data_IF_824443087007
#
_entry.id   IF_824443087007
#
_cell.length_a   1.000
_cell.length_b   1.000
_cell.length_c   1.000
_cell.angle_alpha   90.00
_cell.angle_beta   90.00
_cell.angle_gamma   90.00
#
_symmetry.space_group_name_H-M   'P 1'
#
loop_
_entity.id
_entity.type
_entity.pdbx_description
1 polymer ?
#
# COMPACT_ATOMS: atom_id res chain seq x y z
N UNK A 1 -8.14 -1.19 -10.41
CA UNK A 1 -8.32 -1.26 -9.36
C UNK A 1 -7.35 -0.96 -8.15
N UNK A 2 -6.53 -1.39 -8.30
CA UNK A 2 -5.21 -0.71 -6.50
C UNK A 2 -5.00 0.80 -6.48
N UNK A 3 -4.99 1.90 -7.85
CA UNK A 3 -4.87 2.54 -7.87
C UNK A 3 -5.99 3.52 -7.53
N UNK A 4 -7.17 3.34 -7.22
CA UNK A 4 -8.04 4.33 -6.90
C UNK A 4 -8.35 3.69 -5.69
N UNK A 5 -8.01 2.38 -4.96
CA UNK A 5 -8.05 2.27 -3.34
C UNK A 5 -6.60 3.03 -3.08
N UNK A 6 -5.49 3.43 -3.59
CA UNK A 6 -3.97 3.86 -3.23
C UNK A 6 -4.70 6.01 -3.21
N UNK A 7 -5.36 5.98 -3.99
CA UNK A 7 -5.69 7.39 -4.08
C UNK A 7 -6.92 7.67 -3.10
N UNK A 8 -7.93 7.38 -3.16
CA UNK A 8 -8.97 7.02 -1.64
C UNK A 8 -7.72 7.19 -0.28
N UNK A 9 -7.11 5.87 0.10
CA UNK A 9 -6.53 6.17 1.09
C UNK A 9 -5.38 7.40 1.15
N UNK A 10 -5.19 8.15 0.45
CA UNK A 10 -4.54 9.16 0.36
C UNK A 10 -5.53 10.41 0.48
N UNK A 11 -6.80 10.38 -0.40
CA UNK A 11 -7.70 11.60 0.35
C UNK A 11 -7.70 11.32 1.91
N UNK A 12 -8.64 10.17 2.53
CA UNK A 12 -8.77 10.11 3.56
C UNK A 12 -7.37 10.58 4.83
N UNK A 13 -5.95 10.47 4.30
CA UNK A 13 -4.97 10.89 5.09
C UNK A 13 -5.26 12.30 5.16
N UNK A 14 -5.25 12.99 3.96
CA UNK A 14 -5.21 14.63 3.54
C UNK A 14 -6.12 15.06 4.33
N UNK A 15 -7.37 14.29 4.21
CA UNK A 15 -8.71 14.89 5.18
C UNK A 15 -8.58 14.61 6.43
N UNK A 16 -7.85 13.95 7.38
CA UNK A 16 -7.29 14.01 8.35
C UNK A 16 -5.97 14.43 9.08
N UNK A 17 -4.85 14.60 8.03
CA UNK A 17 -3.73 15.26 8.73
C UNK A 17 -4.01 16.63 8.36
N UNK A 18 -4.89 17.16 7.14
CA UNK A 18 -5.02 18.36 6.88
C UNK A 18 -3.68 18.97 6.28
N UNK A 19 -2.91 17.73 5.35
CA UNK A 19 -1.74 18.03 4.37
C UNK A 19 -1.69 17.82 3.18
N UNK A 20 -1.02 18.47 1.91
CA UNK A 20 -1.88 18.39 1.04
C UNK A 20 -0.72 17.86 0.23
N UNK A 21 0.69 16.65 1.17
CA UNK A 21 1.72 16.35 0.38
C UNK A 21 1.73 15.42 1.02
N UNK A 22 0.76 14.14 0.92
CA UNK A 22 0.71 12.90 1.39
C UNK A 22 1.65 11.60 1.17
N UNK A 23 2.48 10.89 1.75
CA UNK A 23 3.39 10.02 1.52
C UNK A 23 2.91 8.67 2.65
N UNK A 24 2.50 7.74 2.22
CA UNK A 24 2.47 6.31 2.72
C UNK A 24 3.12 5.15 2.25
N UNK A 25 3.42 3.80 3.18
CA UNK A 25 3.57 2.69 2.57
C UNK A 25 2.67 2.27 1.76
N UNK A 26 3.45 1.68 0.30
CA UNK A 26 3.12 0.83 -0.45
C UNK A 26 3.27 -0.41 -1.17
N UNK A 27 2.74 -1.60 0.00
CA UNK A 27 2.97 -3.24 -0.32
C UNK A 27 3.00 -3.72 -1.77
N UNK A 28 4.29 -3.88 -1.87
CA UNK A 28 4.27 -4.68 -3.53
C UNK A 28 4.58 -6.03 -3.37
N UNK A 29 3.53 -7.46 -3.74
CA UNK A 29 3.70 -8.18 -3.68
C UNK A 29 4.97 -9.35 -4.97
N UNK A 30 5.17 -8.48 -6.02
CA UNK A 30 6.14 -8.46 -6.59
C UNK A 30 6.10 -10.23 -7.66
N UNK A 31 4.70 -10.32 -7.79
CA UNK A 31 4.61 -12.01 -7.78
C UNK A 31 4.22 -12.19 -9.50
N UNK A 32 4.69 -10.62 -9.84
CA UNK A 32 3.69 -10.56 -11.00
C UNK A 32 5.03 -9.70 -12.08
N UNK A 33 6.42 -9.82 -12.01
CA UNK A 33 7.43 -9.51 -12.45
C UNK A 33 7.77 -10.80 -13.61
N UNK A 34 8.56 -10.42 -14.62
CA UNK A 34 9.21 -11.15 -15.60
C UNK A 34 10.30 -12.47 -14.81
N UNK A 35 9.89 -13.04 -14.00
CA UNK A 35 10.93 -14.06 -13.45
C UNK A 35 10.35 -15.13 -13.36
N UNK A 36 10.64 -16.38 -14.23
CA UNK A 36 10.41 -17.26 -14.00
C UNK A 36 9.70 -18.40 -12.98
N UNK A 37 8.42 -18.47 -12.92
CA UNK A 37 8.40 -19.42 -11.13
C UNK A 37 8.65 -17.86 -10.03
N UNK A 38 8.35 -16.95 -10.55
CA UNK A 38 8.08 -16.20 -9.29
C UNK A 38 6.61 -16.36 -8.33
N UNK A 39 5.63 -16.30 -9.12
CA UNK A 39 4.54 -17.10 -8.76
C UNK A 39 4.71 -18.34 -7.61
N UNK A 40 5.20 -19.08 -7.90
CA UNK A 40 5.90 -20.47 -6.97
C UNK A 40 6.78 -20.07 -6.10
N UNK A 41 7.88 -19.32 -6.24
CA UNK A 41 9.39 -19.00 -5.41
C UNK A 41 8.71 -18.87 -4.27
N UNK A 42 9.57 -19.90 -3.02
CA UNK A 42 9.50 -19.88 -1.72
C UNK A 42 11.05 -18.65 -1.51
N UNK A 43 10.10 -17.26 -0.80
CA UNK A 43 11.01 -17.02 -0.13
C UNK A 43 9.96 -15.25 -0.54
N UNK A 44 10.55 -14.35 0.61
CA UNK A 44 10.00 -12.68 0.42
C UNK A 44 10.29 -12.05 -1.00
N UNK A 45 9.33 -12.02 -1.84
CA UNK A 45 9.41 -11.35 -3.09
C UNK A 45 8.18 -10.05 -2.56
N UNK A 46 8.06 -9.65 -1.27
CA UNK A 46 7.41 -8.48 -1.13
C UNK A 46 8.27 -7.39 -1.05
N UNK A 47 8.46 -6.32 -1.60
CA UNK A 47 8.38 -4.89 -0.80
C UNK A 47 7.87 -4.10 -0.63
N UNK A 48 8.38 -3.01 0.16
CA UNK A 48 7.66 -1.73 0.67
C UNK A 48 7.85 -0.25 -0.46
N UNK A 49 7.42 0.47 -0.86
CA UNK A 49 7.98 1.37 -1.48
C UNK A 49 6.87 2.39 -1.40
N UNK A 50 7.46 3.71 -1.26
CA UNK A 50 6.61 5.04 -0.87
C UNK A 50 5.96 5.02 -1.88
N UNK A 51 4.93 5.49 -1.65
CA UNK A 51 3.61 6.46 -2.22
C UNK A 51 3.31 7.72 -2.14
N UNK A 52 4.09 8.55 -3.06
CA UNK A 52 3.78 10.15 -2.77
C UNK A 52 2.21 10.47 -3.53
N UNK A 53 1.31 11.01 -2.55
CA UNK A 53 0.42 11.85 -3.25
C UNK A 53 0.29 13.24 -3.31
N UNK A 54 0.19 14.48 -4.48
CA UNK A 54 0.21 15.69 -3.69
C UNK A 54 -0.89 16.48 -4.42
N UNK A 55 -1.66 16.95 -3.60
CA UNK A 55 -2.90 17.63 -3.31
C UNK A 55 -2.96 18.97 -3.82
N UNK A 56 -2.43 19.61 -5.09
CA UNK A 56 -2.33 20.83 -5.97
C UNK A 56 -3.93 21.07 -6.25
N UNK A 57 -4.17 22.39 -5.98
CA UNK A 57 -5.87 22.88 -6.38
C UNK A 57 -6.38 22.70 -7.70
N UNK A 58 -5.37 22.81 -8.54
CA UNK A 58 -5.66 22.64 -10.13
C UNK A 58 -5.55 21.18 -11.19
N UNK A 59 -5.44 19.96 -10.54
CA UNK A 59 -5.57 18.94 -10.69
C UNK A 59 -6.55 18.32 -10.73
N UNK A 60 -7.29 17.75 -11.55
CA UNK A 60 -8.75 16.63 -11.22
C UNK A 60 -8.42 15.10 -10.49
N UNK A 61 -9.20 14.61 -10.65
CA UNK A 61 -9.42 13.58 -10.03
C UNK A 61 -8.72 12.68 -10.66
N UNK A 62 -9.24 12.38 -12.16
CA UNK A 62 -8.82 11.81 -12.88
C UNK A 62 -7.72 11.89 -13.75
N UNK A 63 -6.99 13.07 -13.54
CA UNK A 63 -5.84 13.63 -13.90
C UNK A 63 -4.86 12.84 -12.66
N UNK A 64 -5.10 13.20 -11.36
CA UNK A 64 -4.07 12.44 -10.17
C UNK A 64 -4.15 10.68 -10.42
N UNK A 65 -5.45 10.21 -10.85
CA UNK A 65 -5.09 8.28 -11.03
C UNK A 65 -4.28 8.41 -12.04
N UNK A 66 -4.09 9.02 -13.33
CA UNK A 66 -3.56 8.74 -14.13
C UNK A 66 -2.21 9.05 -13.85
N UNK A 67 -1.67 9.86 -13.37
CA UNK A 67 -0.56 10.21 -12.28
C UNK A 67 -0.02 9.29 -11.18
N UNK A 68 -0.52 8.66 -10.72
CA UNK A 68 -0.19 7.49 -9.57
C UNK A 68 0.06 6.47 -10.55
N UNK A 69 -0.74 5.70 -11.70
CA UNK A 69 -1.13 4.78 -12.20
C UNK A 69 0.20 5.05 -12.77
N UNK A 70 0.50 6.14 -13.70
CA UNK A 70 2.24 6.41 -14.57
C UNK A 70 3.26 5.64 -13.55
N UNK A 71 3.29 6.53 -12.30
CA UNK A 71 4.29 7.03 -11.38
C UNK A 71 4.31 5.20 -10.66
N UNK A 72 3.35 4.31 -10.50
CA UNK A 72 3.45 2.86 -10.12
C UNK A 72 3.86 2.17 -11.75
N UNK A 73 3.42 2.04 -12.48
CA UNK A 73 4.54 1.66 -13.57
C UNK A 73 6.08 2.19 -13.54
N UNK A 74 6.37 3.53 -13.51
CA UNK A 74 7.90 3.91 -13.56
C UNK A 74 8.60 2.61 -12.72
N UNK A 75 7.67 2.84 -10.73
CA UNK A 75 8.54 2.01 -9.62
C UNK A 75 8.49 0.67 -10.03
N UNK A 76 7.53 -0.18 -11.07
CA UNK A 76 7.92 -1.21 -11.13
C UNK A 76 9.28 -2.10 -11.59
N UNK A 77 10.03 -1.17 -12.17
CA UNK A 77 11.66 -1.69 -12.50
C UNK A 77 12.05 -1.71 -11.21
N UNK A 78 12.21 -0.79 -10.57
CA UNK A 78 12.68 -0.64 -9.05
C UNK A 78 12.40 -0.57 -7.78
N UNK A 79 11.26 -1.77 -8.10
CA UNK A 79 10.78 -2.12 -6.79
C UNK A 79 11.66 -3.09 -5.61
N UNK A 80 12.38 -4.00 -6.45
CA UNK A 80 13.54 -4.91 -5.37
C UNK A 80 15.24 -3.79 -4.97
N UNK A 81 14.69 -3.03 -4.60
CA UNK A 81 15.79 -2.26 -4.64
C UNK A 81 16.23 -2.67 -2.62
N UNK A 82 16.91 -2.60 -1.89
CA UNK A 82 17.25 -2.92 -0.61
C UNK A 82 16.42 -1.61 0.42
N UNK A 83 15.73 -1.81 1.19
CA UNK A 83 15.53 -0.83 2.69
C UNK A 83 16.73 0.01 3.02
N UNK A 84 18.07 -0.95 3.40
CA UNK A 84 19.26 -0.37 3.56
C UNK A 84 19.75 0.78 2.01
N UNK A 85 20.05 0.61 1.05
CA UNK A 85 19.58 1.21 -0.15
C UNK A 85 18.88 2.29 -0.40
N UNK A 86 18.00 2.33 0.03
CA UNK A 86 16.81 3.32 -0.08
C UNK A 86 17.18 4.15 0.75
N UNK A 87 17.45 4.02 1.95
CA UNK A 87 18.03 4.89 3.27
C UNK A 87 19.45 6.18 2.81
N UNK A 88 20.11 4.89 1.98
CA UNK A 88 21.17 5.69 1.71
C UNK A 88 21.20 6.99 0.69
N UNK A 89 20.29 6.21 -0.52
CA UNK A 89 20.16 7.08 -1.45
C UNK A 89 19.48 8.15 -1.29
N UNK A 90 18.51 8.12 -0.53
CA UNK A 90 17.34 9.19 -0.49
C UNK A 90 17.47 10.48 0.66
N UNK A 91 18.77 9.81 1.23
CA UNK A 91 19.18 10.65 2.68
C UNK A 91 17.87 10.88 3.32
N UNK A 92 17.16 10.27 3.68
CA UNK A 92 15.51 9.59 4.57
C UNK A 92 16.36 8.48 5.62
N UNK A 93 15.90 8.70 6.85
CA UNK A 93 16.38 7.39 7.43
C UNK A 93 15.12 6.48 7.25
N UNK A 94 15.55 5.33 7.58
CA UNK A 94 14.42 3.91 6.43
C UNK A 94 13.30 4.19 6.96
N UNK A 95 12.90 3.94 5.64
CA UNK A 95 10.97 4.12 5.28
C UNK A 95 10.48 4.40 6.71
N UNK A 96 10.35 5.58 6.98
CA UNK A 96 9.56 6.22 8.03
C UNK A 96 8.14 6.63 7.54
N UNK A 97 7.44 5.54 7.25
CA UNK A 97 5.73 5.63 7.14
C UNK A 97 5.10 5.45 8.85
N UNK A 98 4.47 6.38 8.72
CA UNK A 98 3.22 6.42 10.14
C UNK A 98 2.19 4.95 9.90
N UNK A 99 2.02 4.99 8.36
CA UNK A 99 0.91 4.28 7.79
C UNK A 99 0.93 3.62 6.36
N UNK A 100 1.11 2.28 6.00
CA UNK A 100 0.94 1.50 4.72
C UNK A 100 -0.39 0.88 4.46
N UNK A 101 -0.34 0.73 3.12
CA UNK A 101 -1.41 0.14 2.31
C UNK A 101 -0.83 -0.94 1.73
N UNK A 102 -1.97 -2.55 1.83
CA UNK A 102 -1.39 -3.73 0.73
C UNK A 102 -2.60 -3.61 0.01
N UNK A 103 -2.41 -3.86 -1.31
CA UNK A 103 -3.51 -4.76 -2.43
C UNK A 103 -3.14 -5.85 -2.64
N UNK A 104 -3.91 -6.57 -1.92
CA UNK A 104 -4.08 -8.55 -1.99
C UNK A 104 -4.69 -8.93 -3.47
N UNK A 105 -4.47 -9.19 -3.87
CA UNK A 105 -4.99 -10.06 -4.98
C UNK A 105 -5.11 -11.69 -4.53
N UNK A 106 -5.97 -11.93 -3.87
CA UNK A 106 -6.09 -13.63 -3.88
C UNK A 106 -7.21 -14.34 -5.33
N UNK A 107 -6.36 -15.50 -5.78
CA UNK A 107 -7.07 -16.34 -5.67
C UNK A 107 -7.82 -17.10 -4.53
N UNK A 108 -8.95 -17.59 -4.50
CA UNK A 108 -9.51 -18.59 -3.83
C UNK A 108 -9.76 -17.95 -2.27
N UNK A 109 -9.96 -17.23 -1.67
CA UNK A 109 -10.59 -17.14 -0.63
C UNK A 109 -11.93 -16.50 -0.77
N UNK A 110 -13.08 -16.99 -0.85
CA UNK A 110 -14.72 -15.96 -0.08
C UNK A 110 -14.67 -15.39 1.25
N UNK A 111 -13.91 -13.88 0.68
CA UNK A 111 -14.04 -12.91 1.79
C UNK A 111 -15.38 -12.49 1.73
N UNK A 112 -16.31 -12.48 2.61
CA UNK A 112 -17.53 -12.17 2.87
C UNK A 112 -16.89 -10.75 2.52
N UNK A 113 -18.45 -9.59 1.78
CA UNK A 113 -18.35 -8.87 0.99
C UNK A 113 -18.01 -7.56 1.72
N UNK A 114 -18.22 -7.54 3.37
CA UNK A 114 -18.74 -6.52 4.03
C UNK A 114 -16.86 -5.75 4.53
N UNK A 115 -16.92 -4.53 4.42
CA UNK A 115 -15.96 -3.92 5.06
C UNK A 115 -15.74 -4.32 6.67
N UNK A 116 -14.49 -5.05 6.89
CA UNK A 116 -14.36 -5.26 8.58
C UNK A 116 -13.47 -4.92 8.84
N UNK A 117 -13.30 -3.74 9.84
CA UNK A 117 -12.57 -3.29 10.75
C UNK A 117 -12.13 -4.11 11.87
N UNK A 118 -11.35 -4.79 11.51
CA UNK A 118 -10.93 -5.90 13.07
C UNK A 118 -9.85 -5.07 13.75
N UNK A 119 -10.77 -4.50 14.76
CA UNK A 119 -9.70 -3.68 16.00
C UNK A 119 -9.17 -4.97 16.74
N UNK A 120 -8.25 -5.13 16.69
CA UNK A 120 -7.01 -6.27 17.46
C UNK A 120 -5.78 -6.61 16.99
N UNK A 121 -4.83 -6.47 17.50
CA UNK A 121 -3.43 -7.44 17.02
C UNK A 121 -4.33 -8.91 17.24
N UNK A 122 -4.69 -9.78 16.39
CA UNK A 122 -5.18 -11.05 16.16
C UNK A 122 -3.57 -11.86 16.07
N UNK A 123 -3.58 -12.67 16.75
CA UNK A 123 -2.23 -13.45 16.51
C UNK A 123 -1.57 -14.37 15.74
N UNK A 124 -2.73 -14.23 14.46
CA UNK A 124 -1.78 -14.09 13.17
C UNK A 124 -1.21 -13.29 12.40
N UNK A 125 -1.26 -12.28 12.65
CA UNK A 125 -0.25 -11.15 12.07
C UNK A 125 0.71 -10.45 13.26
N UNK A 126 2.36 -10.38 12.85
CA UNK A 126 2.42 -9.82 14.03
C UNK A 126 2.21 -8.14 14.47
N UNK A 127 2.69 -7.58 15.43
CA UNK A 127 2.41 -6.42 15.87
C UNK A 127 2.68 -5.06 15.12
N UNK A 128 1.57 -4.43 14.84
CA UNK A 128 1.64 -3.68 13.59
C UNK A 128 2.92 -2.67 13.67
N UNK A 129 3.72 -2.95 13.03
CA UNK A 129 4.81 -2.30 11.99
C UNK A 129 4.40 -0.75 12.27
N UNK A 130 3.58 -0.16 11.89
CA UNK A 130 2.88 1.02 11.22
C UNK A 130 1.64 1.29 12.29
N UNK A 131 1.62 2.77 12.81
CA UNK A 131 0.57 2.82 13.66
C UNK A 131 -1.52 2.61 12.80
N UNK A 132 -1.41 3.00 11.64
CA UNK A 132 -2.26 2.24 10.83
C UNK A 132 -1.94 1.01 9.59
N UNK A 133 -2.26 0.01 9.76
CA UNK A 133 -1.96 -0.80 8.35
C UNK A 133 -3.30 -1.02 7.69
N UNK A 134 -3.99 -1.05 6.32
CA UNK A 134 -4.60 -0.86 5.67
C UNK A 134 -4.25 -2.45 4.71
N UNK A 135 -4.97 -3.37 4.45
CA UNK A 135 -4.66 -4.12 3.64
C UNK A 135 -6.52 -4.72 2.73
N UNK A 136 -6.33 -4.74 1.62
CA UNK A 136 -7.78 -4.22 0.45
C UNK A 136 -7.63 -5.46 -0.18
N UNK A 137 -8.83 -6.74 -0.19
CA UNK A 137 -8.62 -7.61 -1.32
C UNK A 137 -10.19 -7.58 -1.87
N UNK A 138 -9.63 -7.59 -2.94
CA UNK A 138 -10.86 -7.97 -3.69
C UNK A 138 -11.85 -8.98 -3.76
N UNK A 139 -13.40 -8.82 -3.69
CA UNK A 139 -13.73 -10.09 -3.65
C UNK A 139 -15.07 -9.86 -4.87
N UNK A 140 -15.57 -11.22 -4.94
CA UNK A 140 -16.68 -11.94 -6.31
C UNK A 140 -17.80 -10.20 -6.43
N UNK A 141 -17.98 -9.68 -5.15
CA UNK A 141 -19.00 -8.86 -5.67
C UNK A 141 -18.80 -7.61 -5.38
N UNK A 142 -17.10 -7.08 -5.02
CA UNK A 142 -16.74 -5.71 -4.41
C UNK A 142 -15.26 -5.82 -3.91
N UNK A 143 -15.17 -5.24 -2.17
CA UNK A 143 -13.62 -5.14 -1.62
C UNK A 143 -13.89 -5.11 -0.41
N UNK A 144 -13.29 -6.12 -0.11
CA UNK A 144 -13.07 -6.06 1.87
C UNK A 144 -11.89 -5.48 1.97
N UNK A 145 -12.35 -4.74 3.19
CA UNK A 145 -11.03 -3.70 3.73
C UNK A 145 -11.24 -4.56 4.85
N UNK A 146 -9.34 -4.18 5.61
CA UNK A 146 -9.24 -4.80 6.86
C UNK A 146 -8.08 -3.82 7.35
N UNK A 147 -8.41 -3.02 8.04
CA UNK A 147 -7.33 -1.97 9.53
C UNK A 147 -6.87 -2.77 10.44
N UNK A 148 -5.72 -2.47 10.47
CA UNK A 148 -5.00 -2.97 11.84
C UNK A 148 -4.30 -1.20 12.54
N UNK A 149 -4.39 -1.29 13.44
CA UNK A 149 -3.80 -0.36 14.06
C UNK A 149 -3.10 -0.56 15.65
N UNK A 150 -1.92 0.22 15.94
CA UNK A 150 -1.39 0.64 17.21
C UNK A 150 -2.47 1.59 18.17
N UNK A 151 -2.82 0.91 19.63
CA UNK A 151 -3.30 1.69 20.32
C UNK A 151 -2.43 2.18 21.36
N UNK A 152 -1.09 2.24 20.92
CA UNK A 152 0.24 2.87 22.04
C UNK A 152 0.82 3.72 21.34
N UNK A 153 0.24 4.10 20.01
CA UNK A 153 1.08 5.08 19.39
C UNK A 153 0.07 6.70 18.68
#
# INVERSE_FOLDING_TARGET
MSTVVLLSWAMALQHHTNRHDIVFGQVLANRNLDVDGIDQMLGCTVSEVPCRVKFDTEMSIVERLQQLQANRTSIQGHCMINSDDHATWSHVPAMQFDTDLAFHRSHDLAMDDNVKINGGCNDTYPAAVYAIEVAVTPTTSGVAIRAAYDRSR
#
